data_IF_617053991037
#
_entry.id   IF_617053991037
#
_cell.length_a   1.000
_cell.length_b   1.000
_cell.length_c   1.000
_cell.angle_alpha   90.00
_cell.angle_beta   90.00
_cell.angle_gamma   90.00
#
_symmetry.space_group_name_H-M   'P 1'
#
loop_
_entity.id
_entity.type
_entity.pdbx_description
1 polymer ?
#
# COMPACT_ATOMS: atom_id res chain seq x y z
N UNK A 1 2.51 -9.66 -3.70
CA UNK A 1 1.05 -8.83 -3.59
C UNK A 1 0.65 -9.01 -2.23
N UNK A 2 0.40 -8.46 -1.44
CA UNK A 2 0.27 -7.86 0.06
C UNK A 2 -1.06 -7.33 -0.05
N UNK A 3 -1.81 -7.24 0.58
CA UNK A 3 -3.18 -6.60 0.80
C UNK A 3 -2.64 -5.98 2.90
N UNK A 4 -2.87 -4.81 2.45
CA UNK A 4 -2.89 -4.17 4.01
C UNK A 4 -4.45 -3.19 4.74
N UNK A 5 -5.05 -3.34 5.57
CA UNK A 5 -5.94 -2.78 6.14
C UNK A 5 -5.74 -1.97 7.37
N UNK A 6 -6.43 -0.86 7.06
CA UNK A 6 -6.00 -0.33 8.08
C UNK A 6 -6.81 -0.28 10.09
N UNK A 7 -6.66 -0.07 10.62
CA UNK A 7 -6.98 -0.02 12.03
C UNK A 7 -7.85 1.09 11.99
N UNK A 8 -7.30 2.47 11.71
CA UNK A 8 -7.61 3.71 11.83
C UNK A 8 -9.03 3.67 11.02
N UNK A 9 -9.17 2.86 9.69
CA UNK A 9 -10.51 3.75 9.05
C UNK A 9 -10.83 2.16 8.27
N UNK A 10 -12.29 2.24 7.84
CA UNK A 10 -12.47 1.31 6.85
C UNK A 10 -12.02 0.63 5.77
N UNK A 11 -10.50 1.12 5.70
CA UNK A 11 -10.07 0.77 4.26
C UNK A 11 -8.54 -0.01 4.21
N UNK A 12 -8.37 -0.22 2.75
CA UNK A 12 -7.47 -1.20 2.50
C UNK A 12 -7.20 -1.29 1.37
N UNK A 13 -5.51 -1.20 0.85
CA UNK A 13 -4.54 -1.23 0.14
C UNK A 13 -4.12 -2.36 -0.47
N UNK A 14 -3.97 -2.75 -1.72
CA UNK A 14 -3.45 -3.99 -2.94
C UNK A 14 -2.07 -3.41 -2.96
N UNK A 15 -1.13 -3.64 -2.93
CA UNK A 15 -0.09 -3.63 -3.75
C UNK A 15 0.64 -4.66 -4.09
N UNK A 16 1.64 -4.52 -5.13
CA UNK A 16 2.55 -5.71 -5.71
C UNK A 16 3.97 -5.12 -5.35
N UNK A 17 4.97 -6.14 -4.88
CA UNK A 17 6.03 -5.74 -5.14
C UNK A 17 7.04 -6.89 -5.67
N UNK A 18 8.65 -6.67 -6.10
CA UNK A 18 9.32 -7.61 -6.41
C UNK A 18 10.88 -7.04 -6.28
N UNK A 19 11.46 -7.55 -5.58
CA UNK A 19 12.82 -7.89 -5.77
C UNK A 19 13.96 -8.63 -6.13
N UNK A 20 15.04 -8.44 -6.56
CA UNK A 20 16.22 -9.11 -6.61
C UNK A 20 16.70 -9.05 -5.85
N UNK A 21 17.46 -10.24 -5.34
CA UNK A 21 18.46 -10.46 -4.39
C UNK A 21 19.60 -11.13 -4.65
N UNK A 22 20.96 -10.71 -4.81
CA UNK A 22 22.16 -11.21 -5.17
C UNK A 22 22.76 -11.37 -4.22
N UNK A 23 23.44 -12.12 -3.82
CA UNK A 23 24.54 -12.31 -2.30
C UNK A 23 24.02 -11.54 -0.82
N UNK A 24 22.96 -11.77 -0.71
CA UNK A 24 22.09 -11.37 0.04
C UNK A 24 21.32 -10.23 0.14
N UNK A 25 21.84 -9.01 -1.01
CA UNK A 25 21.30 -7.75 -1.02
C UNK A 25 20.70 -7.94 -1.94
N UNK A 26 19.57 -6.43 -1.98
CA UNK A 26 18.77 -6.40 -2.57
C UNK A 26 19.27 -5.69 -3.59
N UNK A 27 19.36 -5.83 -5.25
CA UNK A 27 20.25 -5.27 -6.28
C UNK A 27 19.03 -4.42 -6.85
N UNK A 28 17.92 -4.49 -6.91
CA UNK A 28 16.71 -4.13 -7.81
C UNK A 28 15.41 -4.27 -6.88
N UNK A 29 14.49 -3.14 -6.87
CA UNK A 29 13.34 -3.47 -5.88
C UNK A 29 11.95 -2.64 -7.36
N UNK A 30 10.84 -3.14 -7.24
CA UNK A 30 10.17 -2.37 -8.23
C UNK A 30 8.47 -2.95 -7.15
N UNK A 31 8.32 -1.56 -6.84
CA UNK A 31 6.62 -1.37 -6.35
C UNK A 31 5.72 -1.18 -7.16
N UNK A 32 4.49 -1.52 -7.06
CA UNK A 32 3.25 -1.18 -7.44
C UNK A 32 2.19 -1.36 -7.15
N UNK A 33 1.46 -0.17 -7.37
CA UNK A 33 0.26 0.45 -6.88
C UNK A 33 -1.03 0.30 -7.86
N UNK A 34 -2.27 0.22 -7.31
CA UNK A 34 -2.92 -0.10 -8.81
C UNK A 34 -3.46 0.73 -9.78
N UNK A 35 -3.67 0.47 -10.86
CA UNK A 35 -4.00 -0.57 -11.28
C UNK A 35 -2.78 -1.34 -11.23
N UNK A 36 -2.76 -2.69 -10.91
CA UNK A 36 -1.61 -3.68 -11.03
C UNK A 36 -1.01 -4.09 -12.62
N UNK A 37 0.08 -4.55 -12.52
CA UNK A 37 0.24 -5.22 -14.03
C UNK A 37 -0.90 -6.40 -14.65
N UNK A 38 -1.16 -6.62 -15.62
CA UNK A 38 -1.54 -7.01 -15.91
C UNK A 38 -2.31 -8.55 -16.11
N UNK A 39 -0.83 -9.05 -15.40
CA UNK A 39 -0.68 -10.64 -14.81
C UNK A 39 -1.39 -10.79 -13.40
N UNK A 40 -1.70 -9.57 -12.74
CA UNK A 40 -1.85 -9.79 -11.31
C UNK A 40 -3.67 -8.65 -11.34
N UNK A 41 -3.77 -8.23 -12.27
CA UNK A 41 -5.45 -7.91 -12.45
C UNK A 41 -6.54 -8.91 -11.64
N UNK A 42 -6.30 -9.91 -12.49
CA UNK A 42 -7.28 -11.10 -12.07
C UNK A 42 -6.93 -11.30 -10.25
N UNK A 43 -5.69 -11.21 -9.51
CA UNK A 43 -5.40 -11.84 -8.70
C UNK A 43 -5.95 -10.12 -7.39
N UNK A 44 -5.88 -9.09 -8.12
CA UNK A 44 -6.02 -8.00 -7.69
C UNK A 44 -7.66 -8.03 -7.41
N UNK A 45 -8.04 -8.10 -8.17
CA UNK A 45 -9.57 -7.98 -8.25
C UNK A 45 -10.10 -9.07 -6.95
N UNK A 46 -9.85 -10.61 -7.54
CA UNK A 46 -10.29 -11.32 -6.06
C UNK A 46 -9.73 -11.27 -4.46
N UNK A 47 -8.87 -10.66 -4.26
CA UNK A 47 -8.49 -9.99 -3.13
C UNK A 47 -8.92 -9.19 -2.83
N UNK A 48 -9.43 -7.69 -3.88
CA UNK A 48 -10.58 -6.64 -3.27
C UNK A 48 -11.96 -7.23 -3.37
N UNK A 49 -12.58 -8.19 -3.87
CA UNK A 49 -13.96 -8.31 -3.49
C UNK A 49 -13.85 -9.41 -2.10
N UNK A 50 -12.80 -9.75 -2.03
CA UNK A 50 -12.63 -11.00 -0.47
C UNK A 50 -12.20 -9.68 0.47
N UNK A 51 -11.42 -8.58 0.92
CA UNK A 51 -11.71 -8.14 1.61
C UNK A 51 -12.57 -7.01 2.20
N UNK A 52 -13.52 -6.58 0.86
CA UNK A 52 -14.77 -5.94 1.16
C UNK A 52 -15.91 -7.01 1.83
N UNK A 53 -15.88 -8.16 1.30
CA UNK A 53 -16.88 -9.46 2.10
C UNK A 53 -16.43 -9.78 3.50
N UNK A 54 -15.27 -9.71 3.95
CA UNK A 54 -14.85 -10.00 5.27
C UNK A 54 -14.52 -9.25 6.03
N UNK A 55 -13.89 -8.34 5.47
CA UNK A 55 -13.43 -6.93 6.68
C UNK A 55 -14.41 -5.77 6.36
N UNK A 56 -14.99 -5.67 5.24
CA UNK A 56 -15.91 -4.75 5.71
C UNK A 56 -15.83 -3.55 4.60
N UNK A 57 -13.67 -3.44 4.21
CA UNK A 57 -13.48 -2.56 4.05
C UNK A 57 -13.23 -1.99 2.41
N UNK A 58 -12.80 -0.80 1.81
CA UNK A 58 -12.83 -0.16 0.68
C UNK A 58 -11.50 0.16 0.24
N UNK A 59 -11.39 0.84 -0.99
CA UNK A 59 -9.93 1.01 -1.47
C UNK A 59 -9.97 2.48 -1.67
N UNK A 60 -9.29 3.28 -1.33
CA UNK A 60 -8.94 4.54 -1.77
C UNK A 60 -8.34 4.99 -3.10
N UNK A 61 -8.51 5.84 -3.86
CA UNK A 61 -7.86 5.96 -5.05
C UNK A 61 -6.61 6.93 -4.57
N UNK A 62 -5.35 6.36 -5.61
CA UNK A 62 -3.97 6.57 -5.03
C UNK A 62 -3.93 8.38 -5.14
N UNK A 63 -4.37 9.17 -5.81
CA UNK A 63 -4.69 10.44 -6.06
C UNK A 63 -5.20 10.60 -4.34
N UNK A 64 -5.93 10.13 -3.80
CA UNK A 64 -6.27 10.49 -1.96
C UNK A 64 -4.62 9.88 -1.53
N UNK A 65 -4.65 8.57 -1.94
CA UNK A 65 -3.64 8.18 -0.74
C UNK A 65 -2.02 8.79 -0.94
N UNK A 66 -1.95 9.32 -1.71
CA UNK A 66 -0.72 9.76 -1.67
C UNK A 66 -0.87 11.07 -1.76
N UNK A 67 -1.86 11.93 -1.44
CA UNK A 67 -1.85 13.29 -1.10
C UNK A 67 -0.83 13.73 0.74
N UNK A 68 -0.35 14.74 0.22
CA UNK A 68 0.51 14.76 1.80
C UNK A 68 -0.12 15.09 2.83
N UNK A 69 0.25 14.78 3.82
CA UNK A 69 -0.16 15.14 5.50
C UNK A 69 1.13 16.26 5.97
N UNK A 70 1.08 17.41 6.20
CA UNK A 70 2.47 18.12 6.39
C UNK A 70 2.22 18.26 8.01
N UNK A 71 0.89 18.08 8.43
CA UNK A 71 1.25 18.08 10.10
C UNK A 71 1.67 17.08 10.53
N UNK A 72 2.00 16.17 10.25
CA UNK A 72 2.31 14.76 10.68
C UNK A 72 3.27 14.42 10.70
N UNK A 73 3.69 13.75 11.51
CA UNK A 73 5.48 13.10 11.45
C UNK A 73 4.91 11.72 11.68
N UNK A 74 5.06 10.59 10.41
CA UNK A 74 5.26 9.22 10.33
C UNK A 74 6.42 8.43 10.58
N UNK A 75 6.44 7.30 10.90
CA UNK A 75 7.51 6.29 10.96
C UNK A 75 8.98 7.60 11.00
N UNK A 76 9.77 7.09 9.98
CA UNK A 76 10.86 7.33 9.72
C UNK A 76 10.70 9.09 9.09
N UNK A 77 9.78 9.69 8.61
CA UNK A 77 9.19 10.57 7.77
C UNK A 77 9.21 12.22 8.30
N UNK A 78 9.97 12.76 8.28
CA UNK A 78 10.02 14.23 8.93
C UNK A 78 8.69 14.65 8.34
N UNK A 79 8.64 15.84 9.46
CA UNK A 79 7.22 16.93 8.88
C UNK A 79 7.16 17.25 7.55
N UNK A 80 6.05 17.07 7.35
CA UNK A 80 5.66 17.60 5.89
C UNK A 80 6.06 16.80 4.65
N UNK A 81 6.63 15.64 4.76
CA UNK A 81 6.85 14.60 4.05
C UNK A 81 5.82 13.18 4.22
N UNK A 82 5.26 12.65 5.33
CA UNK A 82 3.87 12.05 5.15
C UNK A 82 2.71 12.52 4.08
N UNK A 83 2.38 11.17 3.99
CA UNK A 83 1.30 11.24 2.89
C UNK A 83 -0.04 10.28 3.54
N UNK A 84 -1.00 10.30 3.49
CA UNK A 84 -2.13 9.73 3.80
C UNK A 84 -1.84 8.10 3.87
N UNK A 85 -1.42 7.80 2.96
CA UNK A 85 -0.83 6.17 2.68
C UNK A 85 -0.05 5.66 4.26
N UNK A 86 0.93 6.24 4.40
CA UNK A 86 1.59 6.47 5.51
C UNK A 86 1.48 6.54 6.45
N UNK A 87 0.31 7.40 6.80
CA UNK A 87 -0.80 7.55 7.95
C UNK A 87 -1.93 6.30 8.61
N UNK A 88 -2.17 5.75 7.48
CA UNK A 88 -3.46 5.13 7.20
C UNK A 88 -2.86 3.50 7.52
N UNK A 89 -1.69 3.32 6.99
CA UNK A 89 -0.98 1.71 6.91
C UNK A 89 0.13 1.78 7.48
N UNK A 90 1.09 2.24 8.79
CA UNK A 90 2.14 2.36 8.93
C UNK A 90 2.76 1.05 9.23
N UNK A 91 3.97 1.89 8.90
CA UNK A 91 5.16 0.43 9.64
C UNK A 91 5.78 -0.60 8.32
N UNK A 92 4.52 -1.12 7.66
CA UNK A 92 4.53 -1.86 6.55
C UNK A 92 5.07 -1.40 5.07
N UNK A 93 4.84 -0.44 5.14
CA UNK A 93 5.63 0.12 3.35
C UNK A 93 6.41 0.72 2.95
N UNK A 94 7.61 0.61 4.42
CA UNK A 94 9.30 0.79 3.89
C UNK A 94 9.46 -0.17 3.45
#
# INVERSE_FOLDING_TARGET
>A
MVLLASILAPVHHIYASWQQVENHRVIKQQLWHPPLPPEYQTLETRLNSLAQSVLGTSTLPNEVLFTPVSDVQVGNLDLGHAQLIHCLFTDRLW
#
